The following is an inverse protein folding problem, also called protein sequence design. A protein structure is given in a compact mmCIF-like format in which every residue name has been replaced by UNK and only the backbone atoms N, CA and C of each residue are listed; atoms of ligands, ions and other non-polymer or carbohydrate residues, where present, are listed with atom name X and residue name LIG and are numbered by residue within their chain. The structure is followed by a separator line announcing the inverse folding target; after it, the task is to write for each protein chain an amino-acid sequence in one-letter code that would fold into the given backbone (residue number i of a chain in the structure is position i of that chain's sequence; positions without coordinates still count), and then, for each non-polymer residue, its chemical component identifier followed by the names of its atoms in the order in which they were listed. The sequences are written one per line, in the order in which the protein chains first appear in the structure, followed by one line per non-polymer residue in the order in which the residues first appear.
data_IF_604177888193
#
_entry.id   IF_604177888193
#
_cell.length_a   1.000
_cell.length_b   1.000
_cell.length_c   1.000
_cell.angle_alpha   90.00
_cell.angle_beta   90.00
_cell.angle_gamma   90.00
#
_symmetry.space_group_name_H-M   'P 1'
#
loop_
_entity.id
_entity.type
_entity.pdbx_description
1 polymer ?
#
# COMPACT_ATOMS: atom_id res chain seq x y z
N UNK A 1 17.28 -13.74 -39.41
CA UNK A 1 16.17 -13.85 -37.92
C UNK A 1 17.14 -14.26 -37.14
N UNK A 2 17.62 -13.71 -35.84
CA UNK A 2 18.43 -14.35 -34.48
C UNK A 2 17.66 -15.37 -34.03
N UNK A 3 17.71 -16.45 -33.83
CA UNK A 3 16.94 -17.43 -33.26
C UNK A 3 17.38 -17.37 -31.59
N UNK A 4 15.76 -16.97 -30.92
CA UNK A 4 15.61 -16.77 -29.62
C UNK A 4 15.74 -17.78 -28.93
N UNK A 5 15.90 -18.27 -27.80
CA UNK A 5 15.15 -19.48 -27.10
C UNK A 5 13.82 -19.22 -27.10
N UNK A 6 13.44 -20.40 -26.44
CA UNK A 6 11.72 -20.53 -26.42
C UNK A 6 11.31 -20.88 -24.79
N UNK A 7 10.40 -20.44 -24.63
CA UNK A 7 9.50 -20.88 -23.00
C UNK A 7 9.69 -22.66 -22.74
N UNK A 8 9.21 -22.99 -23.60
CA UNK A 8 9.43 -24.77 -23.61
C UNK A 8 11.18 -25.38 -23.39
N UNK A 9 11.58 -24.66 -23.95
CA UNK A 9 13.19 -24.75 -23.86
C UNK A 9 13.99 -24.43 -22.23
N UNK A 10 13.08 -23.44 -21.90
CA UNK A 10 13.45 -22.98 -20.30
C UNK A 10 12.82 -23.58 -19.44
N UNK A 11 11.24 -24.16 -19.64
CA UNK A 11 11.10 -25.00 -18.89
C UNK A 11 11.56 -26.29 -18.88
N UNK A 12 12.25 -26.99 -19.97
CA UNK A 12 12.83 -27.76 -19.68
C UNK A 12 14.18 -27.69 -19.14
N UNK A 13 14.66 -26.66 -18.93
CA UNK A 13 16.11 -26.36 -18.29
C UNK A 13 15.88 -26.32 -17.25
N UNK A 14 14.53 -25.55 -16.10
CA UNK A 14 14.05 -25.65 -15.01
C UNK A 14 13.69 -27.12 -14.72
N UNK A 15 13.40 -27.58 -15.23
CA UNK A 15 12.45 -29.29 -14.85
C UNK A 15 13.78 -29.81 -14.84
N UNK A 16 14.75 -29.81 -15.43
CA UNK A 16 16.02 -30.86 -15.17
C UNK A 16 16.95 -30.15 -13.70
N UNK A 17 17.12 -29.46 -13.68
CA UNK A 17 17.67 -28.64 -12.34
C UNK A 17 17.10 -29.39 -11.12
N UNK A 18 15.42 -28.80 -11.24
CA UNK A 18 14.45 -29.25 -10.37
C UNK A 18 14.50 -30.69 -10.08
N UNK A 19 14.50 -31.26 -11.03
CA UNK A 19 14.36 -32.82 -10.99
C UNK A 19 15.38 -33.81 -10.72
N UNK A 20 16.54 -32.99 -10.79
CA UNK A 20 18.03 -33.66 -10.67
C UNK A 20 17.95 -34.96 -12.10
N UNK A 21 17.37 -35.03 -12.35
CA UNK A 21 17.59 -35.61 -13.51
C UNK A 21 16.75 -35.48 -14.76
N UNK A 22 17.38 -36.13 -16.54
CA UNK A 22 16.53 -35.87 -17.63
C UNK A 22 15.18 -36.62 -17.44
N UNK A 23 14.97 -37.58 -16.92
CA UNK A 23 14.05 -38.48 -16.58
C UNK A 23 12.70 -38.23 -15.72
N UNK A 24 13.63 -37.43 -14.59
CA UNK A 24 12.56 -36.90 -13.88
C UNK A 24 11.77 -35.60 -14.22
N UNK A 25 12.39 -34.56 -14.85
CA UNK A 25 11.82 -33.73 -15.97
C UNK A 25 10.85 -34.25 -16.73
N UNK A 26 11.12 -34.99 -17.72
CA UNK A 26 10.66 -35.57 -18.60
C UNK A 26 8.70 -36.33 -18.12
N UNK A 27 9.17 -37.25 -16.79
CA UNK A 27 8.24 -37.11 -15.83
C UNK A 27 6.76 -36.29 -15.61
N UNK A 28 7.79 -34.90 -15.08
CA UNK A 28 7.22 -33.90 -14.74
C UNK A 28 6.19 -33.19 -15.71
N UNK A 29 7.16 -32.93 -17.19
CA UNK A 29 6.74 -32.42 -18.32
C UNK A 29 5.55 -33.05 -19.06
N UNK A 30 5.43 -34.43 -18.36
CA UNK A 30 4.27 -35.42 -19.70
C UNK A 30 5.13 -35.48 -21.07
N UNK A 31 6.84 -35.22 -20.84
CA UNK A 31 7.19 -35.60 -22.84
C UNK A 31 8.18 -36.69 -22.52
N UNK A 32 8.66 -37.11 -23.83
CA UNK A 32 9.88 -38.25 -23.63
C UNK A 32 11.31 -37.65 -23.13
N UNK A 33 12.10 -38.69 -22.22
CA UNK A 33 13.26 -38.02 -22.18
C UNK A 33 14.42 -37.70 -23.51
N UNK A 34 13.85 -37.71 -24.53
CA UNK A 34 14.44 -37.42 -25.86
C UNK A 34 14.07 -36.18 -26.22
N UNK A 35 13.28 -35.95 -25.90
CA UNK A 35 12.28 -34.55 -25.89
C UNK A 35 12.64 -33.37 -25.46
N UNK A 36 13.21 -33.68 -23.80
CA UNK A 36 13.68 -32.27 -22.64
C UNK A 36 15.12 -32.80 -22.99
N UNK A 37 15.85 -33.65 -23.85
CA UNK A 37 17.58 -33.74 -23.91
C UNK A 37 17.66 -32.70 -25.49
N UNK A 38 16.61 -32.88 -26.22
CA UNK A 38 16.89 -32.35 -27.28
C UNK A 38 16.77 -30.36 -27.19
N UNK A 39 15.17 -30.19 -26.18
CA UNK A 39 15.21 -29.03 -25.79
C UNK A 39 16.57 -28.62 -25.21
N UNK A 40 17.25 -29.04 -24.51
CA UNK A 40 18.13 -28.74 -23.70
C UNK A 40 19.37 -28.18 -24.74
N UNK A 41 19.87 -29.38 -25.21
CA UNK A 41 20.99 -29.42 -26.42
C UNK A 41 20.87 -27.98 -27.56
N UNK A 42 19.48 -27.83 -27.81
CA UNK A 42 19.57 -26.49 -28.82
C UNK A 42 19.38 -25.71 -28.03
N UNK A 43 18.94 -25.64 -26.65
CA UNK A 43 18.87 -24.43 -25.59
C UNK A 43 21.12 -23.71 -25.80
N UNK A 44 21.79 -25.12 -25.32
CA UNK A 44 22.75 -24.86 -25.05
C UNK A 44 23.28 -24.30 -26.37
N UNK A 45 23.08 -24.87 -27.53
CA UNK A 45 23.48 -24.35 -28.85
C UNK A 45 22.86 -22.98 -29.50
N UNK A 46 22.28 -22.73 -28.93
CA UNK A 46 21.49 -21.17 -29.17
C UNK A 46 22.31 -20.10 -28.27
N UNK A 47 22.34 -20.44 -27.18
CA UNK A 47 23.63 -19.96 -26.17
C UNK A 47 25.07 -19.64 -26.40
N UNK A 48 25.25 -20.95 -26.99
CA UNK A 48 26.45 -20.81 -27.23
C UNK A 48 27.48 -21.20 -26.34
N UNK A 49 27.02 -21.77 -25.06
CA UNK A 49 27.25 -22.07 -24.18
C UNK A 49 26.74 -23.35 -23.38
N UNK A 50 27.72 -24.17 -22.84
CA UNK A 50 26.88 -25.84 -22.19
C UNK A 50 26.57 -25.39 -20.66
N UNK A 51 25.25 -25.79 -20.37
CA UNK A 51 24.56 -25.44 -19.17
C UNK A 51 24.79 -26.46 -17.63
N UNK A 52 25.23 -27.78 -18.43
CA UNK A 52 25.38 -29.05 -17.73
C UNK A 52 26.98 -29.39 -17.93
N UNK A 53 27.29 -29.70 -17.29
CA UNK A 53 28.56 -30.68 -17.15
C UNK A 53 28.75 -31.54 -17.50
N UNK A 54 29.68 -31.95 -18.79
CA UNK A 54 29.54 -33.42 -19.31
C UNK A 54 29.97 -34.42 -18.36
N UNK A 55 29.49 -35.71 -18.63
CA UNK A 55 30.82 -37.13 -17.83
C UNK A 55 29.92 -36.69 -16.38
N UNK A 56 29.23 -36.35 -15.85
CA UNK A 56 28.43 -36.44 -14.78
C UNK A 56 27.63 -37.48 -14.89
N UNK A 57 27.22 -38.57 -14.11
CA UNK A 57 25.47 -39.34 -13.69
C UNK A 57 24.68 -38.48 -13.15
N UNK A 58 24.60 -37.29 -12.52
CA UNK A 58 23.68 -36.69 -12.15
C UNK A 58 23.74 -34.63 -13.40
N UNK A 59 22.68 -34.52 -13.80
CA UNK A 59 23.29 -32.77 -14.22
C UNK A 59 23.78 -32.50 -12.92
N UNK A 60 24.72 -31.51 -13.25
CA UNK A 60 24.95 -30.90 -12.42
C UNK A 60 25.68 -29.08 -13.46
N UNK A 61 25.03 -27.81 -13.02
CA UNK A 61 25.03 -27.04 -13.24
C UNK A 61 26.47 -26.53 -13.93
N UNK A 62 26.78 -25.72 -14.77
CA UNK A 62 28.10 -25.25 -15.26
C UNK A 62 28.01 -23.59 -14.20
N UNK A 63 29.05 -22.68 -14.40
CA UNK A 63 28.53 -21.47 -14.05
C UNK A 63 27.84 -20.57 -14.70
N UNK A 64 27.45 -20.81 -16.07
CA UNK A 64 26.45 -20.46 -17.28
C UNK A 64 25.44 -20.62 -16.72
N UNK A 65 25.00 -21.98 -16.61
CA UNK A 65 23.91 -22.97 -16.47
C UNK A 65 23.10 -21.91 -14.89
N UNK A 66 23.94 -21.49 -13.76
CA UNK A 66 23.59 -20.99 -12.65
C UNK A 66 23.14 -19.64 -13.28
N UNK A 67 23.64 -18.67 -14.07
CA UNK A 67 23.32 -17.96 -14.46
C UNK A 67 22.07 -18.17 -15.45
N UNK A 68 22.20 -18.48 -16.43
CA UNK A 68 20.75 -18.64 -16.75
C UNK A 68 19.20 -19.11 -16.32
N UNK A 69 19.92 -20.46 -15.35
CA UNK A 69 18.58 -20.56 -14.85
C UNK A 69 17.98 -19.50 -13.95
N UNK A 70 18.77 -18.51 -13.22
CA UNK A 70 18.05 -17.32 -12.94
C UNK A 70 17.30 -16.48 -13.70
N UNK A 71 17.68 -16.21 -14.85
CA UNK A 71 16.64 -15.45 -15.95
C UNK A 71 15.84 -16.56 -16.53
N UNK A 72 15.77 -18.03 -16.90
CA UNK A 72 14.68 -18.75 -17.49
C UNK A 72 13.80 -18.99 -16.05
N UNK A 73 13.96 -18.73 -14.98
CA UNK A 73 13.18 -18.51 -13.67
C UNK A 73 12.25 -17.22 -13.91
N UNK A 74 12.80 -16.42 -14.02
CA UNK A 74 12.23 -14.88 -14.31
C UNK A 74 11.52 -14.72 -15.45
N UNK A 75 11.82 -15.27 -16.56
CA UNK A 75 10.77 -15.32 -18.16
C UNK A 75 9.89 -16.40 -18.04
N UNK A 76 10.26 -17.29 -17.37
CA UNK A 76 8.66 -18.40 -16.98
C UNK A 76 7.61 -17.71 -15.99
N UNK A 77 8.70 -17.04 -15.20
CA UNK A 77 7.13 -16.52 -14.17
C UNK A 77 6.25 -15.20 -14.91
N UNK A 78 7.38 -14.75 -15.77
CA UNK A 78 6.62 -13.15 -16.27
C UNK A 78 5.64 -13.90 -17.16
N UNK A 79 5.99 -14.89 -17.88
CA UNK A 79 4.90 -15.54 -19.08
C UNK A 79 3.54 -16.26 -18.22
N UNK A 80 4.09 -17.05 -17.19
CA UNK A 80 2.77 -17.17 -15.50
C UNK A 80 2.09 -15.90 -15.44
N UNK A 81 2.56 -14.56 -15.18
CA UNK A 81 1.76 -13.48 -14.87
C UNK A 81 0.89 -13.52 -16.07
N UNK A 82 1.25 -12.86 -17.25
CA UNK A 82 0.90 -12.56 -18.99
C UNK A 82 -0.13 -13.44 -19.03
N UNK A 83 -0.32 -14.67 -18.62
CA UNK A 83 -2.03 -15.57 -18.71
C UNK A 83 -2.64 -15.39 -17.72
N UNK A 84 -2.30 -15.28 -16.49
CA UNK A 84 -2.70 -14.66 -15.20
C UNK A 84 -3.61 -13.64 -15.63
N UNK A 85 -2.81 -12.16 -15.92
CA UNK A 85 -3.71 -11.21 -16.35
C UNK A 85 -4.53 -11.27 -17.48
N UNK A 86 -4.37 -12.05 -18.36
CA UNK A 86 -5.08 -12.18 -19.39
C UNK A 86 -6.08 -12.59 -19.03
N UNK A 87 -6.35 -13.67 -18.32
CA UNK A 87 -7.66 -14.63 -18.30
C UNK A 87 -8.29 -13.90 -16.89
N UNK A 88 -7.63 -12.74 -16.23
CA UNK A 88 -8.27 -11.94 -15.22
C UNK A 88 -9.43 -11.05 -16.34
N UNK A 89 -8.70 -10.41 -17.39
CA UNK A 89 -8.98 -9.78 -18.14
C UNK A 89 -10.84 -10.17 -18.74
N UNK A 90 -10.44 -11.45 -19.00
CA UNK A 90 -11.81 -12.12 -19.51
C UNK A 90 -12.61 -12.38 -18.44
N UNK A 91 -12.41 -12.12 -17.26
CA UNK A 91 -13.29 -12.36 -16.20
C UNK A 91 -13.52 -11.25 -15.59
N UNK A 92 -13.08 -10.20 -16.49
CA UNK A 92 -13.53 -8.42 -16.38
C UNK A 92 -12.98 -7.94 -15.07
N UNK A 93 -11.91 -8.24 -14.13
CA UNK A 93 -11.04 -8.22 -12.81
C UNK A 93 -10.04 -7.07 -13.97
N UNK A 94 -9.55 -6.22 -13.43
CA UNK A 94 -8.77 -5.00 -13.88
C UNK A 94 -7.46 -5.68 -13.57
N UNK A 95 -6.66 -4.75 -14.28
CA UNK A 95 -4.97 -5.31 -14.46
C UNK A 95 -4.41 -4.50 -13.30
N UNK A 96 -4.75 -3.31 -12.63
CA UNK A 96 -4.06 -2.42 -11.48
C UNK A 96 -5.41 -1.54 -10.97
N UNK A 97 -5.38 -1.73 -9.52
CA UNK A 97 -6.20 -0.66 -8.42
C UNK A 97 -5.04 0.47 -8.11
N UNK A 98 -5.74 1.49 -8.54
CA UNK A 98 -5.24 2.89 -7.40
C UNK A 98 -6.03 3.13 -6.54
N UNK A 99 -5.01 3.32 -5.61
CA UNK A 99 -5.64 3.44 -4.21
C UNK A 99 -5.01 4.68 -3.22
N UNK A 100 -5.97 5.75 -3.19
CA UNK A 100 -5.03 6.97 -2.33
C UNK A 100 -5.94 6.68 -0.89
N UNK A 101 -5.15 7.12 0.52
CA UNK A 101 -5.31 6.74 1.56
C UNK A 101 -4.67 8.16 2.25
N UNK A 102 -5.77 8.35 3.36
CA UNK A 102 -5.81 9.55 3.84
C UNK A 102 -4.80 9.02 5.39
N UNK A 103 -3.53 9.69 5.41
CA UNK A 103 -2.74 9.48 6.46
C UNK A 103 -2.90 9.73 8.01
N UNK A 104 -4.27 9.71 8.27
CA UNK A 104 -4.41 8.94 9.32
C UNK A 104 -5.33 8.33 9.73
N UNK A 105 -5.16 7.26 8.47
CA UNK A 105 -5.95 5.90 8.43
C UNK A 105 -5.17 5.10 9.51
N UNK A 106 -5.51 4.07 10.28
CA UNK A 106 -4.92 3.43 10.46
C UNK A 106 -4.58 2.51 9.50
N UNK A 107 -2.75 2.02 9.78
CA UNK A 107 -1.73 1.82 8.38
C UNK A 107 -2.22 0.33 8.56
N UNK A 108 -2.21 -0.45 10.12
CA UNK A 108 -2.91 -1.38 10.50
C UNK A 108 -3.75 -2.32 9.76
N UNK A 109 -4.97 -1.65 9.41
CA UNK A 109 -5.96 -1.98 9.26
C UNK A 109 -6.04 -1.86 7.70
N UNK A 110 -5.36 -0.65 7.34
CA UNK A 110 -4.95 -1.00 5.49
C UNK A 110 -4.20 -2.35 5.28
N UNK A 111 -3.05 -2.62 5.87
CA UNK A 111 -2.29 -3.54 5.75
C UNK A 111 -3.10 -4.72 5.96
N UNK A 112 -3.49 -4.87 6.26
CA UNK A 112 -4.63 -6.51 6.76
C UNK A 112 -5.46 -6.36 5.58
N UNK A 113 -6.10 -5.51 5.38
CA UNK A 113 -7.03 -5.70 3.71
C UNK A 113 -6.25 -5.78 2.56
N UNK A 114 -4.85 -5.42 2.70
CA UNK A 114 -4.22 -5.15 0.76
C UNK A 114 -3.76 -6.83 0.84
N UNK A 115 -3.27 -7.29 2.36
CA UNK A 115 -2.93 -8.60 2.71
C UNK A 115 -3.46 -9.22 2.04
N UNK A 116 -5.49 -9.76 2.26
CA UNK A 116 -6.59 -10.62 1.91
C UNK A 116 -6.74 -9.99 0.00
N UNK A 117 -6.84 -8.98 -0.23
CA UNK A 117 -6.41 -8.24 -1.50
C UNK A 117 -5.55 -9.41 -2.28
N UNK A 118 -4.13 -8.98 -1.62
CA UNK A 118 -3.46 -9.83 -2.19
C UNK A 118 -3.42 -11.47 -2.45
N UNK A 119 -4.26 -11.80 -1.37
CA UNK A 119 -4.00 -13.49 -1.73
C UNK A 119 -5.38 -13.50 -2.72
N UNK A 120 -6.20 -12.50 -2.55
CA UNK A 120 -7.58 -12.97 -3.53
C UNK A 120 -7.28 -12.62 -5.22
N UNK A 121 -6.92 -11.90 -5.37
CA UNK A 121 -6.16 -10.93 -6.54
C UNK A 121 -4.77 -10.98 -7.25
N UNK A 122 -4.22 -11.71 -6.66
CA UNK A 122 -2.44 -11.97 -6.74
C UNK A 122 -2.01 -11.85 -8.16
N UNK A 123 -2.66 -11.35 -9.19
CA UNK A 123 -2.34 -10.83 -10.70
C UNK A 123 -2.67 -9.25 -10.86
N UNK A 124 -3.74 -8.91 -9.53
CA UNK A 124 -3.73 -7.21 -9.82
C UNK A 124 -2.45 -6.29 -9.31
N UNK A 125 -2.19 -5.81 -9.96
CA UNK A 125 -1.11 -4.28 -9.42
C UNK A 125 -1.77 -3.88 -8.84
N UNK A 126 -1.27 -2.94 -7.36
CA UNK A 126 -1.74 -2.40 -6.82
C UNK A 126 -0.74 -0.99 -6.82
N UNK A 127 -1.03 0.00 -6.94
CA UNK A 127 -0.69 1.22 -6.63
C UNK A 127 -1.42 2.05 -5.63
N UNK A 128 -0.73 2.20 -4.52
CA UNK A 128 -0.79 3.16 -3.66
C UNK A 128 -0.27 4.78 -3.24
N UNK A 129 -1.04 5.30 -2.96
CA UNK A 129 -1.03 6.51 -2.66
C UNK A 129 -1.19 7.00 -1.39
N UNK A 130 -0.11 7.57 -0.14
CA UNK A 130 -0.71 8.29 1.23
C UNK A 130 -0.81 9.44 0.77
N UNK A 131 -2.23 10.08 0.98
CA UNK A 131 -2.18 12.03 1.03
C UNK A 131 -3.00 12.52 2.36
N UNK A 132 -2.57 13.33 2.78
CA UNK A 132 -3.67 14.43 3.55
C UNK A 132 -4.81 15.17 2.92
N UNK A 133 -5.82 15.03 4.08
CA UNK A 133 -7.36 15.64 3.44
C UNK A 133 -7.39 15.56 2.32
N UNK A 134 -7.81 17.17 1.84
CA UNK A 134 -8.20 17.33 0.27
C UNK A 134 -7.45 16.43 -1.03
N UNK A 135 -5.99 16.01 -0.75
CA UNK A 135 -4.98 15.34 -1.31
C UNK A 135 -6.07 14.27 -2.17
N UNK A 136 -6.55 13.19 -1.39
CA UNK A 136 -7.34 12.09 -1.37
C UNK A 136 -8.06 12.37 -2.62
N UNK A 137 -9.22 12.59 -2.11
CA UNK A 137 -10.26 13.53 -2.47
C UNK A 137 -10.14 14.00 -4.64
N UNK A 138 -8.87 14.70 -4.58
CA UNK A 138 -8.79 15.15 -5.45
C UNK A 138 -7.91 14.23 -6.73
N UNK A 139 -7.21 13.49 -5.90
CA UNK A 139 -6.93 11.77 -6.76
C UNK A 139 -7.56 11.24 -7.51
N UNK A 140 -9.16 11.02 -6.81
CA UNK A 140 -9.93 10.58 -7.15
C UNK A 140 -10.86 11.49 -8.15
N UNK A 141 -10.87 12.56 -7.89
CA UNK A 141 -11.69 13.47 -8.66
C UNK A 141 -11.47 13.97 -10.16
N UNK A 142 -9.93 14.23 -10.19
CA UNK A 142 -9.07 13.73 -11.40
C UNK A 142 -9.12 12.38 -11.76
N UNK A 143 -9.69 11.75 -11.49
CA UNK A 143 -9.06 10.29 -12.23
C UNK A 143 -7.57 9.68 -11.67
N UNK A 144 -7.16 9.99 -11.01
CA UNK A 144 -5.45 9.80 -10.86
C UNK A 144 -5.55 8.42 -9.69
N UNK A 145 -6.90 8.10 -9.19
CA UNK A 145 -7.01 6.95 -8.42
C UNK A 145 -8.31 6.71 -8.17
N UNK A 146 -9.02 5.05 -8.08
CA UNK A 146 -9.87 4.31 -8.80
C UNK A 146 -10.96 4.64 -7.23
N UNK A 147 -9.83 4.47 -6.30
CA UNK A 147 -10.55 4.43 -4.95
C UNK A 147 -9.89 5.47 -4.25
N UNK A 148 -10.28 5.69 -2.88
CA UNK A 148 -10.07 6.88 -1.95
C UNK A 148 -10.86 6.35 -0.47
N UNK A 149 -9.58 6.50 0.60
CA UNK A 149 -10.09 6.48 1.91
C UNK A 149 -9.64 8.15 2.39
N UNK A 150 -10.67 9.00 2.50
CA UNK A 150 -10.90 10.21 2.40
C UNK A 150 -10.77 10.66 4.13
N UNK A 151 -10.54 11.67 4.71
CA UNK A 151 -11.18 12.57 5.85
C UNK A 151 -12.28 13.18 5.87
N UNK A 152 -12.76 13.20 6.39
CA UNK A 152 -13.55 14.96 6.51
C UNK A 152 -13.93 16.00 5.12
N UNK A 153 -15.14 15.49 4.64
CA UNK A 153 -15.03 16.95 3.60
C UNK A 153 -16.40 17.27 3.87
N UNK A 154 -16.36 18.45 3.82
CA UNK A 154 -17.68 19.36 4.25
C UNK A 154 -18.68 19.33 2.90
N UNK A 155 -18.06 19.47 1.74
CA UNK A 155 -19.20 19.00 0.64
C UNK A 155 -18.72 17.61 -0.37
N UNK A 156 -19.12 16.85 -0.40
CA UNK A 156 -18.99 15.81 -1.66
C UNK A 156 -19.17 16.68 -3.03
N UNK A 157 -18.01 16.70 -3.75
CA UNK A 157 -18.74 16.88 -5.49
C UNK A 157 -20.12 16.34 -5.47
N UNK A 158 -20.74 16.17 -6.35
CA UNK A 158 -21.84 15.33 -7.10
C UNK A 158 -21.41 14.01 -7.66
N UNK A 159 -19.99 13.90 -8.55
CA UNK A 159 -19.43 12.94 -9.27
C UNK A 159 -18.51 12.02 -7.86
N UNK A 160 -18.85 12.26 -6.79
CA UNK A 160 -18.08 11.17 -5.91
C UNK A 160 -19.48 10.49 -4.81
N UNK A 161 -18.64 9.39 -5.01
CA UNK A 161 -19.93 8.28 -3.95
C UNK A 161 -19.36 7.80 -3.10
N UNK A 162 -19.67 8.40 -1.58
CA UNK A 162 -18.95 7.89 -0.94
C UNK A 162 -19.43 7.31 0.69
N UNK A 163 -18.93 6.46 1.22
CA UNK A 163 -19.61 5.47 2.11
C UNK A 163 -18.72 5.71 3.58
N UNK A 164 -19.47 5.90 4.52
CA UNK A 164 -18.87 6.09 5.86
C UNK A 164 -18.40 4.94 6.32
N UNK A 165 -16.94 4.54 6.47
CA UNK A 165 -16.07 3.92 6.93
C UNK A 165 -16.29 3.97 9.39
N UNK A 166 -16.85 4.61 9.67
CA UNK A 166 -16.54 5.35 10.63
C UNK A 166 -15.88 6.46 11.21
N UNK A 167 -15.37 6.90 12.10
CA UNK A 167 -14.43 8.08 12.72
C UNK A 167 -13.11 7.45 13.04
N UNK A 168 -11.90 8.15 13.36
CA UNK A 168 -10.97 7.90 14.46
C UNK A 168 -11.11 8.87 15.24
N UNK A 169 -10.18 8.83 16.37
CA UNK A 169 -10.08 9.27 17.27
C UNK A 169 -8.85 10.26 16.94
N UNK A 170 -9.15 12.03 17.33
CA UNK A 170 -7.95 12.82 17.33
C UNK A 170 -7.82 13.10 18.72
N UNK A 171 -6.50 13.36 19.46
CA UNK A 171 -6.13 14.01 20.87
C UNK A 171 -5.08 14.84 20.22
N UNK A 172 -5.28 16.48 21.13
CA UNK A 172 -4.49 16.86 21.30
C UNK A 172 -3.27 16.76 22.28
N UNK A 173 -2.39 17.01 22.03
CA UNK A 173 -1.10 16.40 22.71
C UNK A 173 0.12 17.38 22.41
N UNK A 174 1.29 17.49 23.24
CA UNK A 174 2.52 18.19 23.77
C UNK A 174 3.30 17.31 24.20
N UNK A 175 4.53 17.71 24.13
CA UNK A 175 5.61 17.17 25.14
C UNK A 175 5.44 17.41 26.58
N UNK A 176 5.54 16.39 27.21
CA UNK A 176 5.82 16.82 28.52
C UNK A 176 6.47 18.36 29.09
N UNK A 177 7.32 18.70 29.03
CA UNK A 177 7.98 20.13 29.33
C UNK A 177 7.14 21.38 28.54
N UNK A 178 5.94 20.71 27.99
CA UNK A 178 5.33 22.18 26.71
C UNK A 178 4.63 22.52 28.28
N UNK A 179 4.38 24.13 28.55
CA UNK A 179 3.06 25.02 29.18
C UNK A 179 2.22 24.70 29.38
N UNK A 180 1.45 24.12 28.12
CA UNK A 180 0.02 23.38 28.32
C UNK A 180 -0.22 22.28 28.69
N UNK A 181 0.68 21.50 28.85
CA UNK A 181 0.72 19.63 29.51
C UNK A 181 1.10 20.52 30.98
N UNK A 182 1.54 21.23 31.64
CA UNK A 182 2.23 21.63 33.49
C UNK A 182 1.03 22.34 33.86
N UNK A 183 0.47 23.00 32.83
CA UNK A 183 -1.04 23.99 33.21
C UNK A 183 -1.85 22.89 34.10
N UNK A 184 -2.26 22.97 35.58
CA UNK A 184 -3.38 22.49 36.38
C UNK A 184 -4.68 23.03 35.59
N UNK A 185 -5.55 21.43 35.27
CA UNK A 185 -7.59 21.92 34.94
C UNK A 185 -6.97 21.92 32.94
N UNK A 186 -8.14 22.43 32.87
CA UNK A 186 -8.14 22.84 31.53
C UNK A 186 -7.93 23.77 31.09
N UNK A 187 -7.40 23.93 30.09
CA UNK A 187 -6.81 24.89 29.09
C UNK A 187 -7.97 26.11 28.46
N UNK A 188 -8.30 26.85 28.92
CA UNK A 188 -8.94 27.60 27.87
C UNK A 188 -8.04 27.92 26.37
N UNK A 189 -8.89 28.32 25.44
CA UNK A 189 -8.26 28.10 23.67
C UNK A 189 -7.84 29.58 23.83
N UNK A 190 -8.01 30.52 24.34
CA UNK A 190 -7.48 31.94 24.07
C UNK A 190 -5.98 31.31 24.85
N UNK A 191 -5.72 31.08 25.87
CA UNK A 191 -4.06 30.61 26.28
C UNK A 191 -3.57 29.66 25.17
N UNK A 192 -4.56 28.29 25.20
CA UNK A 192 -3.48 27.70 23.63
C UNK A 192 -3.27 28.49 22.54
N UNK A 193 -3.85 29.56 22.11
CA UNK A 193 -3.80 30.34 21.20
C UNK A 193 -2.21 30.78 21.06
N UNK A 194 -1.77 30.97 21.89
CA UNK A 194 -0.28 32.04 22.11
C UNK A 194 1.03 31.13 22.22
N UNK A 195 0.57 29.84 21.81
CA UNK A 195 1.78 28.81 21.72
C UNK A 195 1.56 28.51 20.39
N UNK A 196 2.69 28.10 19.83
CA UNK A 196 3.09 27.55 18.32
C UNK A 196 2.03 25.82 18.22
N UNK A 197 1.36 26.04 17.23
CA UNK A 197 0.13 24.69 17.29
C UNK A 197 0.89 24.57 15.78
N UNK A 198 1.08 22.90 15.84
CA UNK A 198 1.41 22.00 14.44
C UNK A 198 0.56 21.37 14.04
N UNK A 199 0.26 22.23 12.50
CA UNK A 199 -0.74 21.65 11.83
C UNK A 199 -0.72 20.65 10.48
N UNK A 200 -1.51 19.64 10.50
CA UNK A 200 -1.53 19.38 9.37
C UNK A 200 -1.89 19.84 7.97
N UNK A 201 -1.53 19.65 7.01
CA UNK A 201 -1.92 20.68 5.52
C UNK A 201 -2.04 19.52 4.67
N UNK A 202 -2.88 19.78 3.42
CA UNK A 202 -2.65 18.95 2.32
C UNK A 202 -1.97 19.50 1.11
N UNK A 203 -1.59 18.96 0.18
CA UNK A 203 -1.01 19.84 -0.98
C UNK A 203 -2.23 19.97 -2.13
N UNK A 204 -3.28 19.92 -2.02
CA UNK A 204 -4.81 20.37 -3.18
C UNK A 204 -4.95 21.78 -2.62
N UNK A 205 -5.51 22.39 -3.58
CA UNK A 205 -6.26 23.60 -3.24
C UNK A 205 -7.52 23.66 -2.86
N UNK A 206 -8.03 22.46 -3.30
CA UNK A 206 -9.66 21.78 -2.90
C UNK A 206 -10.09 21.92 -0.85
N UNK A 207 -8.64 22.23 -0.05
CA UNK A 207 -8.95 22.67 0.74
C UNK A 207 -8.73 24.07 1.41
N UNK A 208 -8.35 24.84 0.35
CA UNK A 208 -7.57 26.04 0.36
C UNK A 208 -8.91 27.24 1.43
N UNK A 209 -8.36 27.71 1.92
CA UNK A 209 -9.20 28.41 2.81
C UNK A 209 -9.75 27.06 4.11
N UNK A 210 -9.94 26.13 4.01
CA UNK A 210 -10.62 25.81 5.75
C UNK A 210 -9.43 25.10 6.49
N UNK A 211 -9.96 25.20 7.37
CA UNK A 211 -8.97 25.32 8.68
C UNK A 211 -9.69 23.76 9.95
N UNK A 212 -9.25 23.23 9.30
CA UNK A 212 -9.72 22.01 10.43
C UNK A 212 -8.72 21.94 11.64
N UNK A 213 -9.67 22.47 12.58
CA UNK A 213 -8.98 22.20 14.13
C UNK A 213 -7.51 22.94 14.43
N UNK A 214 -7.36 24.33 13.64
CA UNK A 214 -6.69 25.53 13.81
C UNK A 214 -6.76 26.12 14.54
N UNK A 215 -6.62 26.35 15.55
CA UNK A 215 -6.74 27.48 16.61
C UNK A 215 -5.66 28.54 16.99
N UNK A 216 -4.29 28.17 17.04
CA UNK A 216 -3.63 29.35 17.06
C UNK A 216 -2.85 30.60 15.73
N UNK A 217 -2.51 31.60 16.56
CA UNK A 217 -2.37 32.70 15.88
C UNK A 217 -0.61 32.02 15.25
N UNK A 218 -0.05 31.77 16.04
CA UNK A 218 1.06 30.75 15.14
C UNK A 218 0.86 29.32 15.22
N UNK A 219 1.46 29.26 13.41
CA UNK A 219 0.93 27.41 13.61
C UNK A 219 2.54 27.09 12.13
N UNK A 220 2.78 26.20 12.37
CA UNK A 220 3.77 25.36 11.89
C UNK A 220 2.91 24.48 10.76
N UNK A 221 3.00 24.39 9.72
CA UNK A 221 2.29 23.70 8.65
C UNK A 221 3.22 22.51 8.52
N UNK A 222 2.79 21.35 8.00
CA UNK A 222 3.56 20.06 7.24
C UNK A 222 2.50 19.25 6.40
N UNK A 223 2.88 18.70 5.50
CA UNK A 223 1.94 17.77 5.07
C UNK A 223 2.22 16.38 5.37
N UNK A 224 3.49 16.29 6.09
CA UNK A 224 3.76 14.73 6.53
C UNK A 224 3.81 14.47 7.92
N UNK A 225 2.43 13.84 8.63
CA UNK A 225 2.28 13.07 9.95
C UNK A 225 3.32 13.07 10.73
N UNK A 226 4.21 11.96 10.31
CA UNK A 226 5.61 11.50 11.05
C UNK A 226 6.50 12.25 11.64
N UNK A 227 6.04 13.64 10.23
CA UNK A 227 7.23 15.27 10.74
C UNK A 227 6.45 16.08 11.84
N UNK A 228 5.16 15.84 11.63
CA UNK A 228 4.24 16.44 12.33
C UNK A 228 4.51 15.91 14.50
N UNK A 229 4.70 14.35 13.87
CA UNK A 229 4.75 13.64 15.64
C UNK A 229 6.51 14.06 16.20
N UNK A 230 6.87 14.03 15.39
CA UNK A 230 8.41 14.29 15.52
C UNK A 230 8.52 15.34 16.26
N UNK A 231 8.09 16.40 15.99
CA UNK A 231 8.04 18.07 16.12
C UNK A 231 7.26 17.81 17.04
N UNK A 232 6.30 17.07 17.90
CA UNK A 232 5.59 17.11 18.89
C UNK A 232 6.62 16.42 20.13
N UNK A 233 7.28 15.21 19.67
CA UNK A 233 7.87 14.70 20.67
C UNK A 233 9.05 15.77 21.06
N UNK A 234 9.56 16.33 19.95
CA UNK A 234 10.92 17.43 20.57
C UNK A 234 10.41 18.68 21.47
N UNK A 235 8.80 18.82 21.96
CA UNK A 235 8.26 20.17 22.30
C UNK A 235 8.19 21.25 21.09
N UNK A 236 8.19 21.00 20.32
CA UNK A 236 8.45 22.52 19.10
C UNK A 236 6.74 22.91 18.80
N UNK A 237 5.69 22.33 19.53
CA UNK A 237 4.61 23.17 19.82
C UNK A 237 3.48 22.27 20.51
N UNK A 238 2.47 22.26 20.00
CA UNK A 238 1.13 21.24 20.47
C UNK A 238 0.27 20.76 19.44
N UNK A 239 -0.52 19.99 18.99
CA UNK A 239 -1.40 20.14 18.09
C UNK A 239 -1.90 18.54 18.33
N UNK A 240 -2.73 18.37 16.96
CA UNK A 240 -4.02 16.84 17.34
C UNK A 240 -3.20 15.46 16.62
N UNK A 241 -3.38 14.83 17.27
CA UNK A 241 -2.63 13.26 16.66
C UNK A 241 -3.70 12.28 17.01
N UNK A 242 -3.92 10.84 15.63
CA UNK A 242 -4.49 10.24 16.00
C UNK A 242 -4.56 9.47 17.24
N UNK A 243 -5.07 9.15 17.52
CA UNK A 243 -4.69 8.52 19.09
C UNK A 243 -4.01 6.62 18.66
N UNK A 244 -4.17 6.52 17.64
CA UNK A 244 -3.33 4.67 17.35
C UNK A 244 -1.98 5.10 17.12
N UNK A 245 -1.35 6.46 17.20
CA UNK A 245 -0.49 6.27 16.41
C UNK A 245 0.21 7.25 17.63
N UNK A 246 -0.48 7.49 18.38
CA UNK A 246 0.64 8.11 20.14
C UNK A 246 0.16 7.43 20.60
N UNK A 247 -0.52 6.08 21.54
CA UNK A 247 -0.42 5.38 22.42
C UNK A 247 0.17 4.79 23.15
N UNK A 248 1.31 4.42 22.36
CA UNK A 248 2.75 4.15 22.98
C UNK A 248 3.25 5.47 23.69
N UNK A 249 3.64 6.37 22.70
CA UNK A 249 4.31 7.68 23.09
C UNK A 249 3.31 8.10 24.42
N UNK A 250 2.03 8.59 24.61
CA UNK A 250 1.20 8.79 25.85
C UNK A 250 1.59 7.35 27.09
N UNK A 251 1.47 6.29 27.35
CA UNK A 251 1.60 4.97 27.69
C UNK A 251 3.15 5.28 28.53
N UNK A 252 3.87 5.74 27.49
CA UNK A 252 5.31 5.83 27.95
C UNK A 252 6.38 7.60 28.48
N UNK A 253 4.96 8.38 28.62
CA UNK A 253 5.08 9.79 28.70
C UNK A 253 6.05 10.12 28.39
N UNK A 254 6.30 10.32 26.83
CA UNK A 254 6.64 11.00 25.98
C UNK A 254 6.31 12.08 25.30
N UNK A 255 4.66 11.83 25.35
CA UNK A 255 3.59 12.96 24.80
C UNK A 255 2.57 13.00 26.41
N UNK A 256 1.92 14.18 25.94
CA UNK A 256 1.19 13.98 27.33
C UNK A 256 -0.33 15.09 26.71
N UNK A 257 -1.32 14.73 27.11
CA UNK A 257 -3.01 14.90 26.30
C UNK A 257 -2.92 16.83 27.61
N UNK A 258 -3.24 17.62 26.16
CA UNK A 258 -3.69 18.74 26.43
C UNK A 258 -4.84 19.01 26.59
N UNK A 259 -5.72 18.63 27.51
CA UNK A 259 -7.31 19.12 28.04
C UNK A 259 -7.60 20.29 27.98
N UNK A 260 -7.82 20.84 26.38
CA UNK A 260 -8.43 21.83 25.94
C UNK A 260 -10.26 22.55 26.93
N UNK A 261 -10.47 23.44 27.27
CA UNK A 261 -11.73 24.00 27.81
C UNK A 261 -12.66 22.96 26.81
N UNK A 262 -12.81 23.54 25.62
CA UNK A 262 -13.94 23.00 24.82
C UNK A 262 -14.45 21.88 23.96
N UNK A 263 -12.93 21.02 24.23
CA UNK A 263 -13.27 19.65 23.73
C UNK A 263 -11.35 19.07 24.09
N UNK A 264 -12.36 17.96 24.58
CA UNK A 264 -11.04 16.43 24.84
C UNK A 264 -10.45 15.62 23.76
N UNK A 265 -11.40 15.26 23.02
CA UNK A 265 -11.01 14.38 21.76
C UNK A 265 -11.80 15.05 20.46
N UNK A 266 -11.72 14.70 19.63
CA UNK A 266 -12.12 14.95 18.07
C UNK A 266 -12.58 13.79 17.19
N UNK A 267 -13.25 13.52 16.78
CA UNK A 267 -13.43 12.30 16.00
C UNK A 267 -13.61 12.85 14.24
N UNK A 268 -12.64 12.07 13.54
CA UNK A 268 -12.56 12.39 12.40
C UNK A 268 -13.08 11.58 11.14
N UNK A 269 -14.17 12.09 11.09
CA UNK A 269 -15.18 11.00 10.11
C UNK A 269 -13.83 10.33 8.88
N UNK A 270 -13.94 9.28 8.37
CA UNK A 270 -13.56 8.68 7.45
C UNK A 270 -14.56 7.89 6.63
N UNK A 271 -14.61 8.22 5.29
CA UNK A 271 -15.35 7.55 4.43
C UNK A 271 -14.60 7.04 3.28
N UNK A 272 -14.92 6.20 2.66
CA UNK A 272 -15.04 5.30 1.15
C UNK A 272 -15.48 5.83 0.17
N UNK A 273 -14.25 6.32 -1.04
CA UNK A 273 -14.62 7.36 -1.73
C UNK A 273 -14.05 6.78 -3.27
N UNK A 274 -15.32 7.07 -4.55
CA UNK A 274 -15.27 6.95 -5.70
C UNK A 274 -15.91 7.84 -6.82
N UNK A 275 -15.67 7.53 -8.30
CA UNK A 275 -16.35 8.03 -8.67
C UNK A 275 -17.65 7.66 -9.39
N UNK A 276 -18.72 8.02 -9.15
CA UNK A 276 -20.27 7.51 -9.24
C UNK A 276 -20.46 7.63 -10.41
N UNK A 277 -19.85 8.14 -11.60
CA UNK A 277 -19.58 7.82 -12.97
C UNK A 277 -18.85 6.61 -13.67
N UNK A 278 -18.57 6.16 -12.49
CA UNK A 278 -17.23 5.00 -13.26
C UNK A 278 -17.79 4.11 -12.92
N UNK A 279 -17.90 2.82 -13.21
CA UNK A 279 -18.25 1.24 -12.75
C UNK A 279 -16.81 0.51 -12.10
N UNK A 280 -16.72 0.41 -10.94
CA UNK A 280 -15.96 -0.61 -10.07
C UNK A 280 -15.72 -1.99 -10.87
N UNK A 281 -14.70 -2.49 -11.18
CA UNK A 281 -14.51 -3.96 -11.55
C UNK A 281 -14.17 -4.61 -10.22
N UNK A 282 -14.25 -6.09 -10.68
CA UNK A 282 -14.48 -7.10 -9.45
C UNK A 282 -13.72 -7.17 -8.70
N UNK A 283 -12.35 -6.58 -8.74
CA UNK A 283 -11.40 -6.50 -7.94
C UNK A 283 -11.61 -5.03 -6.98
N UNK A 284 -11.80 -3.48 -7.24
CA UNK A 284 -12.51 -2.63 -6.93
C UNK A 284 -13.49 -2.50 -5.77
N UNK A 285 -13.96 -3.55 -6.68
CA UNK A 285 -15.73 -3.67 -5.44
C UNK A 285 -15.10 -4.99 -4.70
N UNK A 286 -14.45 -5.85 -4.49
CA UNK A 286 -13.93 -6.85 -3.69
C UNK A 286 -13.33 -5.84 -2.50
N UNK A 287 -12.53 -4.99 -2.57
CA UNK A 287 -11.75 -4.31 -1.97
C UNK A 287 -12.58 -3.39 -1.07
N UNK A 288 -13.74 -2.61 -1.41
CA UNK A 288 -14.76 -1.49 -1.41
C UNK A 288 -15.36 -2.62 -0.19
N UNK A 289 -16.08 -3.65 -0.51
CA UNK A 289 -16.64 -4.42 0.73
C UNK A 289 -16.19 -5.07 1.75
N UNK A 290 -14.66 -4.94 1.58
CA UNK A 290 -13.49 -6.06 2.48
C UNK A 290 -13.49 -4.82 3.89
N UNK A 291 -13.24 -3.35 2.91
CA UNK A 291 -12.65 -2.39 3.71
C UNK A 291 -13.87 -2.10 4.56
N UNK A 292 -15.03 -1.98 3.84
CA UNK A 292 -16.25 -0.99 4.70
C UNK A 292 -16.58 -1.91 5.73
N UNK A 293 -16.62 -3.44 5.77
CA UNK A 293 -17.20 -4.84 6.47
C UNK A 293 -16.41 -4.50 7.97
N UNK A 294 -14.85 -4.27 7.45
CA UNK A 294 -14.39 -4.27 8.87
C UNK A 294 -13.95 -2.41 9.44
N UNK A 295 -15.52 -2.05 9.36
CA UNK A 295 -15.33 -0.56 9.53
C UNK A 295 -17.03 -0.49 10.67
N UNK A 296 -17.06 -1.46 11.07
CA UNK A 296 -18.27 -2.02 11.85
C UNK A 296 -17.32 -1.66 13.34
N UNK A 297 -17.23 -0.61 14.65
CA UNK A 297 -17.18 -1.04 15.95
C UNK A 297 -17.74 -1.88 16.60
N UNK A 298 -17.09 -3.49 16.38
CA UNK A 298 -17.35 -3.97 17.97
C UNK A 298 -18.40 -3.10 19.12
N UNK A 299 -20.08 -3.15 18.68
CA UNK A 299 -21.11 -3.06 19.69
C UNK A 299 -20.85 -3.00 21.24
#
# INVERSE_FOLDING_TARGET
MERSPNLDQLRAFIAVVEAGSFSGAARRLERAQSVVSYAIANLESLLGVPLFERGKRRPTLTAAGEIVLADARRLDMLAGQLLAKTAGLRGGVEAELSLAVDVMFPLARLVEGLRAFADEFPTVALSLTIEALGGVMKLVVDGGCALGVSGPVQNWPDVIDATSMGAIELVTVAAPTHPLVQRRGRVPLSEAREYTQLVLTDRSKLTEGQSFGVYATRTWKTADLGAKHRLLLEGLGWGSMPMHLIEDDLRQGRLAVVRLSDRDVFRYGMSLIRRADRASGPATQWLIDHLTRSGEPDA
#
